data_IF_646246862723
#
_entry.id   IF_646246862723
#
_cell.length_a   1.000
_cell.length_b   1.000
_cell.length_c   1.000
_cell.angle_alpha   90.00
_cell.angle_beta   90.00
_cell.angle_gamma   90.00
#
_symmetry.space_group_name_H-M   'P 1'
#
loop_
_entity.id
_entity.type
_entity.pdbx_description
1 polymer ?
#
# COMPACT_ATOMS: atom_id res chain seq x y z
N UNK A 1 -0.40 -5.48 -15.61
CA UNK A 1 0.75 -5.89 -15.13
C UNK A 1 0.44 -6.07 -13.40
N UNK A 2 0.26 -7.17 -12.58
CA UNK A 2 -0.27 -6.90 -11.16
C UNK A 2 0.25 -5.92 -10.14
N UNK A 3 1.59 -5.55 -10.12
CA UNK A 3 2.14 -4.61 -9.32
C UNK A 3 1.94 -3.25 -9.97
N UNK A 4 1.74 -2.83 -11.05
CA UNK A 4 1.51 -1.48 -11.68
C UNK A 4 -0.12 -1.38 -11.40
N UNK A 5 -0.66 -1.90 -11.63
CA UNK A 5 -2.27 -2.16 -11.12
C UNK A 5 -2.46 -1.87 -9.81
N UNK A 6 -1.85 -2.49 -8.61
CA UNK A 6 -1.74 -2.64 -7.60
C UNK A 6 -1.37 -1.05 -6.89
N UNK A 7 -0.31 -0.65 -7.37
CA UNK A 7 0.31 0.49 -6.93
C UNK A 7 -1.16 1.95 -7.77
N UNK A 8 -1.28 1.74 -8.68
CA UNK A 8 -2.05 2.65 -9.33
C UNK A 8 -3.35 3.03 -8.66
N UNK A 9 -4.20 1.28 -8.22
CA UNK A 9 -4.97 1.76 -7.19
C UNK A 9 -4.68 1.97 -5.92
N UNK A 10 -3.79 1.85 -5.35
CA UNK A 10 -3.63 1.86 -4.12
C UNK A 10 -2.93 3.99 -4.18
N UNK A 11 -2.21 4.46 -4.90
CA UNK A 11 -2.40 5.74 -4.81
C UNK A 11 -3.78 6.43 -4.78
N UNK A 12 -4.62 5.87 -5.72
CA UNK A 12 -6.14 6.19 -5.69
C UNK A 12 -7.08 6.16 -3.94
N UNK A 13 -6.42 5.11 -3.81
CA UNK A 13 -7.01 4.51 -2.43
C UNK A 13 -6.21 5.95 -1.23
N UNK A 14 -5.06 5.79 -1.47
CA UNK A 14 -4.32 6.97 -0.51
C UNK A 14 -4.47 8.28 -0.79
N UNK A 15 -5.01 8.80 -1.94
CA UNK A 15 -5.83 10.27 -2.21
C UNK A 15 -7.15 10.59 -1.36
N UNK A 16 -7.73 9.51 -1.91
CA UNK A 16 -9.25 10.08 -1.53
C UNK A 16 -9.83 9.61 -0.05
N UNK A 17 -8.66 8.44 0.71
CA UNK A 17 -9.05 8.12 2.03
C UNK A 17 -8.04 8.35 2.93
N UNK A 18 -8.35 9.25 3.70
CA UNK A 18 -7.11 10.21 4.54
C UNK A 18 -7.08 9.29 5.45
N UNK A 19 -6.02 8.17 5.82
CA UNK A 19 -5.75 7.74 7.13
C UNK A 19 -5.80 8.40 8.54
N UNK A 20 -4.93 8.94 8.53
CA UNK A 20 -4.52 9.40 9.55
C UNK A 20 -5.58 10.53 10.36
N UNK A 21 -6.68 10.79 9.40
CA UNK A 21 -7.39 11.87 9.65
C UNK A 21 -9.17 10.59 9.95
N UNK A 22 -8.67 9.57 10.10
CA UNK A 22 -10.27 8.71 9.99
C UNK A 22 -10.52 8.55 11.60
N UNK A 23 -11.83 8.39 11.62
CA UNK A 23 -12.38 7.74 12.93
C UNK A 23 -11.37 6.11 13.31
N UNK A 24 -11.20 6.26 14.68
CA UNK A 24 -10.02 4.67 15.08
C UNK A 24 -10.06 3.58 14.38
N UNK A 25 -11.48 3.49 14.54
CA UNK A 25 -11.96 1.51 13.91
C UNK A 25 -11.33 1.62 12.22
N UNK A 26 -11.57 3.35 11.50
CA UNK A 26 -11.42 3.36 9.93
C UNK A 26 -10.06 3.13 9.99
N UNK A 27 -9.42 4.18 11.05
CA UNK A 27 -7.83 4.09 10.45
C UNK A 27 -7.24 2.64 10.94
N UNK A 28 -7.43 1.89 11.78
CA UNK A 28 -6.70 0.91 12.10
C UNK A 28 -7.03 0.28 10.52
N UNK A 29 -8.82 -0.38 9.89
CA UNK A 29 -8.56 -0.76 9.12
C UNK A 29 -7.56 -0.12 7.79
N UNK A 30 -7.67 1.06 8.05
CA UNK A 30 -6.85 1.47 6.76
C UNK A 30 -5.42 1.55 6.66
N UNK A 31 -4.90 1.35 8.02
CA UNK A 31 -3.72 1.10 8.55
C UNK A 31 -3.10 -0.45 8.08
N UNK A 32 -3.90 -1.27 8.56
CA UNK A 32 -4.03 -2.65 7.82
C UNK A 32 -3.57 -2.88 6.45
N UNK A 33 -4.38 -2.13 5.83
CA UNK A 33 -4.55 -1.75 4.28
C UNK A 33 -3.14 -1.78 4.01
N UNK A 34 -2.81 -0.84 4.12
CA UNK A 34 -1.54 -0.26 3.91
C UNK A 34 -0.28 -1.12 4.02
N UNK A 35 0.08 -1.63 5.28
CA UNK A 35 0.65 -2.79 5.71
C UNK A 35 0.60 -4.01 4.47
N UNK A 36 -0.41 -4.28 4.41
CA UNK A 36 -0.86 -5.55 3.73
C UNK A 36 -0.83 -5.21 1.92
N UNK A 37 -0.77 -3.86 1.87
CA UNK A 37 0.03 -3.36 0.21
C UNK A 37 1.39 -3.24 0.06
N UNK A 38 1.83 -2.91 1.47
CA UNK A 38 3.52 -3.28 1.62
C UNK A 38 3.97 -4.35 1.00
N UNK A 39 3.44 -5.25 1.91
CA UNK A 39 4.39 -6.60 2.01
C UNK A 39 4.11 -7.28 0.48
N UNK A 40 2.73 -6.85 0.06
CA UNK A 40 2.54 -7.55 -1.55
C UNK A 40 3.93 -6.68 -2.75
N UNK A 41 3.57 -6.02 -1.91
CA UNK A 41 4.85 -4.91 -3.10
C UNK A 41 6.27 -5.43 -2.97
N UNK A 42 6.55 -5.70 -2.00
CA UNK A 42 7.96 -6.21 -1.33
C UNK A 42 8.18 -6.99 -1.86
N UNK A 43 6.71 -8.40 -1.73
CA UNK A 43 7.26 -9.35 -2.36
C UNK A 43 7.15 -9.49 -4.13
N UNK A 44 6.07 -8.93 -4.36
CA UNK A 44 6.33 -8.84 -5.69
C UNK A 44 7.49 -8.26 -6.65
N UNK A 45 7.96 -7.17 -5.99
CA UNK A 45 9.27 -6.53 -6.13
C UNK A 45 10.21 -7.67 -6.31
N UNK A 46 10.58 -8.18 -5.42
CA UNK A 46 11.68 -9.34 -4.97
C UNK A 46 11.26 -10.65 -5.86
N UNK A 47 9.98 -11.03 -6.52
CA UNK A 47 10.42 -12.13 -7.13
C UNK A 47 10.49 -11.42 -8.48
N UNK A 48 11.06 -10.17 -8.90
CA UNK A 48 11.31 -10.05 -9.89
C UNK A 48 13.04 -9.25 -9.78
N UNK A 49 13.13 -9.94 -8.96
CA UNK A 49 15.08 -9.57 -8.72
C UNK A 49 15.36 -7.85 -7.99
N UNK A 50 13.96 -6.86 -7.71
CA UNK A 50 14.19 -5.50 -7.28
C UNK A 50 13.77 -5.57 -5.89
N UNK A 51 14.77 -4.77 -5.28
CA UNK A 51 14.82 -4.58 -3.93
C UNK A 51 13.60 -3.41 -3.95
N UNK A 52 12.58 -3.16 -2.81
CA UNK A 52 11.68 -2.45 -2.28
C UNK A 52 12.34 -1.59 -1.56
N UNK A 53 12.24 0.16 -1.73
CA UNK A 53 12.70 1.21 -0.68
C UNK A 53 12.02 1.09 0.31
N UNK A 54 12.80 1.19 1.55
CA UNK A 54 11.78 0.97 2.90
C UNK A 54 11.04 2.37 2.74
N UNK A 55 11.57 3.71 2.74
CA UNK A 55 10.56 4.91 2.41
C UNK A 55 11.20 5.33 1.00
N UNK A 56 9.60 6.00 0.92
CA UNK A 56 9.58 6.87 -0.34
C UNK A 56 9.85 8.18 -0.46
#
# INVERSE_FOLDING_TARGET
TYLYDLATVFTAFYEHCPVLKADDAVRESRLALCDLTARVMERGLGLLGIDAPEQM
#
